data_IF_500514952484
#
_entry.id   IF_500514952484
#
_cell.length_a   1.000
_cell.length_b   1.000
_cell.length_c   1.000
_cell.angle_alpha   90.00
_cell.angle_beta   90.00
_cell.angle_gamma   90.00
#
_symmetry.space_group_name_H-M   'P 1'
#
loop_
_entity.id
_entity.type
_entity.pdbx_description
1 polymer ?
#
# COMPACT_ATOMS: atom_id res chain seq x y z
N UNK A 1 9.58 -1.45 -12.01
CA UNK A 1 10.06 -0.92 -11.44
C UNK A 1 9.98 -1.53 -9.52
N UNK A 2 10.92 -1.70 -8.57
CA UNK A 2 10.46 -2.18 -7.44
C UNK A 2 9.04 -1.20 -6.62
N UNK A 3 8.70 -1.62 -6.34
CA UNK A 3 7.21 -1.27 -5.76
C UNK A 3 7.44 -0.21 -4.00
N UNK A 4 7.35 1.22 -4.43
CA UNK A 4 7.44 2.19 -3.11
C UNK A 4 6.47 3.08 -3.37
N UNK A 5 6.76 3.66 -1.86
CA UNK A 5 6.11 4.69 -1.33
C UNK A 5 6.88 5.91 -1.83
N UNK A 6 6.40 7.13 -2.01
CA UNK A 6 6.94 8.45 -2.02
C UNK A 6 6.29 9.72 -2.07
N UNK A 7 6.66 10.82 -0.82
CA UNK A 7 6.24 11.98 -0.63
C UNK A 7 7.52 12.30 -0.37
N UNK A 8 7.21 13.75 -0.60
CA UNK A 8 8.16 14.90 -0.74
C UNK A 8 9.57 14.78 -0.51
N UNK A 9 10.10 13.91 -1.45
CA UNK A 9 11.76 13.51 -1.28
C UNK A 9 11.88 12.25 -0.36
N UNK A 10 11.67 12.16 0.19
CA UNK A 10 11.13 10.42 1.02
C UNK A 10 10.49 9.34 0.29
N UNK A 11 11.78 8.42 -0.28
CA UNK A 11 11.11 6.82 -0.60
C UNK A 11 11.54 5.49 0.01
N UNK A 12 10.33 5.32 0.36
CA UNK A 12 9.99 3.52 0.99
C UNK A 12 9.77 2.59 0.62
N UNK A 13 11.06 1.66 0.30
CA UNK A 13 10.16 0.55 -0.48
C UNK A 13 9.27 -0.06 0.03
N UNK A 14 7.76 -0.39 -0.95
CA UNK A 14 6.69 -1.53 -0.88
C UNK A 14 7.17 -2.45 -0.74
N UNK A 15 7.62 -3.25 0.40
CA UNK A 15 7.92 -4.31 -0.15
C UNK A 15 6.71 -5.61 0.55
N UNK A 16 6.68 -6.85 -0.12
CA UNK A 16 5.45 -7.49 -0.04
C UNK A 16 5.85 -8.61 0.54
N UNK A 17 4.90 -9.86 0.49
CA UNK A 17 4.40 -11.12 0.55
C UNK A 17 3.71 -11.63 -0.49
N UNK A 18 4.38 -12.31 -1.36
CA UNK A 18 3.30 -13.40 -2.19
C UNK A 18 3.35 -14.76 -1.82
N UNK A 19 1.66 -15.24 -1.85
CA UNK A 19 1.34 -16.78 -1.83
C UNK A 19 0.63 -16.72 -3.31
N UNK A 20 0.92 -18.30 -3.75
CA UNK A 20 1.08 -18.41 -5.20
C UNK A 20 0.99 -20.12 -4.90
N UNK A 21 -0.21 -21.09 -5.17
CA UNK A 21 -0.82 -22.08 -5.86
C UNK A 21 -1.44 -22.54 -6.36
N UNK A 22 -0.39 -23.66 -7.00
CA UNK A 22 -1.83 -24.16 -8.35
C UNK A 22 -2.63 -25.10 -7.47
N UNK A 23 -3.66 -25.03 -7.57
CA UNK A 23 -4.58 -25.85 -6.89
C UNK A 23 -5.58 -26.48 -8.49
N UNK A 24 -5.55 -27.70 -8.14
CA UNK A 24 -6.27 -28.61 -8.89
C UNK A 24 -8.26 -28.60 -8.67
N UNK A 25 -8.75 -28.17 -7.44
CA UNK A 25 -10.02 -28.13 -7.31
C UNK A 25 -10.69 -26.68 -6.90
N UNK A 26 -10.01 -25.67 -6.69
CA UNK A 26 -10.00 -24.25 -6.61
C UNK A 26 -9.46 -23.76 -8.35
N UNK A 27 -9.90 -22.29 -8.89
CA UNK A 27 -8.73 -21.42 -9.21
C UNK A 27 -7.60 -21.29 -8.97
N UNK A 28 -6.48 -21.33 -9.57
CA UNK A 28 -5.34 -20.41 -9.49
C UNK A 28 -5.36 -19.09 -8.78
N UNK A 29 -5.23 -18.75 -7.32
CA UNK A 29 -4.95 -17.59 -7.14
C UNK A 29 -3.83 -17.08 -6.57
N UNK A 30 -3.05 -16.00 -7.06
CA UNK A 30 -2.00 -15.13 -5.87
C UNK A 30 -1.96 -14.39 -5.39
N UNK A 31 -1.85 -14.57 -4.02
CA UNK A 31 -1.99 -13.64 -2.38
C UNK A 31 -1.00 -12.78 -2.26
N UNK A 32 -0.57 -11.31 -2.50
CA UNK A 32 0.28 -10.49 -2.62
C UNK A 32 -0.37 -9.09 -1.09
N UNK A 33 0.16 -9.70 0.02
CA UNK A 33 0.15 -8.35 0.82
C UNK A 33 1.50 -7.44 0.65
N UNK A 34 1.12 -6.11 0.24
CA UNK A 34 1.42 -4.88 0.06
C UNK A 34 1.06 -4.17 0.26
N UNK A 35 2.02 -3.01 1.37
CA UNK A 35 1.46 -1.92 1.88
C UNK A 35 0.36 -2.38 3.31
N UNK A 36 0.04 -3.13 3.56
CA UNK A 36 -1.14 -3.65 4.43
C UNK A 36 -2.14 -3.47 4.07
N UNK A 37 -2.44 -3.71 2.86
CA UNK A 37 -3.50 -4.58 1.79
C UNK A 37 -3.03 -5.81 1.28
N UNK A 38 -3.88 -6.41 1.34
CA UNK A 38 -4.44 -7.91 0.71
C UNK A 38 -4.67 -8.16 -0.71
N UNK A 39 -3.96 -7.98 -1.43
CA UNK A 39 -4.35 -7.78 -3.18
C UNK A 39 -4.51 -9.39 -3.59
N UNK A 40 -5.50 -10.20 -4.31
CA UNK A 40 -5.76 -11.06 -5.15
C UNK A 40 -5.98 -10.80 -6.55
N UNK A 41 -4.93 -11.71 -7.18
CA UNK A 41 -5.14 -12.30 -8.63
C UNK A 41 -5.35 -13.35 -9.03
N UNK A 42 -5.93 -13.41 -10.05
CA UNK A 42 -6.50 -14.67 -10.90
C UNK A 42 -5.43 -14.54 -12.24
N UNK A 43 -5.42 -16.08 -12.65
CA UNK A 43 -5.10 -15.84 -14.25
C UNK A 43 -5.89 -15.34 -14.73
N UNK A 44 -5.66 -14.46 -16.17
CA UNK A 44 -6.46 -13.02 -16.92
C UNK A 44 -7.65 -12.04 -16.12
N UNK A 45 -7.63 -12.47 -14.42
CA UNK A 45 -7.88 -11.90 -14.11
C UNK A 45 -7.74 -10.31 -13.35
N UNK A 46 -8.59 -9.01 -14.00
CA UNK A 46 -7.87 -8.07 -13.06
C UNK A 46 -7.76 -8.02 -11.19
N UNK A 47 -5.93 -7.79 -10.77
CA UNK A 47 -5.86 -7.67 -9.19
C UNK A 47 -6.96 -6.73 -8.80
N UNK A 48 -7.47 -7.01 -7.24
CA UNK A 48 -8.36 -6.79 -6.57
C UNK A 48 -7.45 -6.39 -5.25
N UNK A 49 -7.73 -5.18 -4.75
CA UNK A 49 -7.66 -5.12 -3.49
C UNK A 49 -8.72 -5.68 -2.42
N UNK A 50 -8.68 -7.12 -2.05
CA UNK A 50 -9.74 -7.87 -0.85
C UNK A 50 -9.98 -7.33 0.64
N UNK A 51 -8.50 -7.05 1.00
CA UNK A 51 -8.86 -6.36 2.06
C UNK A 51 -7.76 -4.93 2.12
N UNK A 52 -8.31 -3.80 2.39
CA UNK A 52 -7.74 -2.43 2.57
C UNK A 52 -6.80 -2.31 3.49
N UNK A 53 -5.48 -1.27 3.11
CA UNK A 53 -4.59 -1.06 3.99
C UNK A 53 -4.97 -0.21 5.43
N UNK A 54 -4.37 -0.38 6.36
CA UNK A 54 -4.99 0.84 7.17
C UNK A 54 -4.47 2.04 7.07
N UNK A 55 -5.44 3.18 6.10
CA UNK A 55 -5.40 4.74 5.98
C UNK A 55 -6.86 5.12 6.37
N UNK A 56 -6.48 6.31 6.91
CA UNK A 56 -7.43 7.27 8.08
C UNK A 56 -7.86 8.09 7.94
N UNK A 57 -9.04 8.95 7.47
CA UNK A 57 -8.87 10.70 6.97
C UNK A 57 -9.68 11.40 7.76
N UNK A 58 -8.69 12.28 8.42
CA UNK A 58 -9.66 13.47 9.39
C UNK A 58 -10.03 14.49 8.04
N UNK A 59 -11.55 15.76 8.06
CA UNK A 59 -11.49 16.41 7.10
C UNK A 59 -11.99 17.98 8.21
N UNK A 60 -10.31 18.53 8.04
CA UNK A 60 -10.53 19.87 8.56
C UNK A 60 -9.87 20.52 8.28
N UNK A 61 -9.58 21.89 8.24
CA UNK A 61 -8.37 23.46 7.74
C UNK A 61 -7.75 22.36 6.44
N UNK A 62 -7.14 21.28 6.87
CA UNK A 62 -6.46 20.29 5.95
C UNK A 62 -7.17 18.96 6.16
N UNK A 63 -6.78 18.58 4.98
CA UNK A 63 -7.19 16.92 5.02
C UNK A 63 -5.69 16.07 5.68
N UNK A 64 -6.18 15.80 6.82
CA UNK A 64 -5.33 14.98 7.48
C UNK A 64 -5.39 13.18 7.11
N UNK A 65 -4.73 12.77 6.41
CA UNK A 65 -4.18 11.35 6.57
C UNK A 65 -3.61 10.63 7.24
N UNK A 66 -3.71 9.58 7.45
CA UNK A 66 -3.05 8.60 8.35
C UNK A 66 -3.01 7.39 7.89
N UNK A 67 -2.06 6.78 7.53
CA UNK A 67 -1.50 5.72 7.20
C UNK A 67 -0.13 4.80 8.26
N UNK A 68 -1.01 3.57 8.65
CA UNK A 68 -0.08 2.35 8.88
C UNK A 68 0.41 1.91 8.34
N UNK A 69 1.62 1.78 7.75
CA UNK A 69 2.51 1.32 6.65
C UNK A 69 3.58 0.33 7.00
N UNK A 70 3.35 -0.86 6.59
CA UNK A 70 3.57 -2.37 7.01
C UNK A 70 4.86 -2.18 6.37
N UNK A 71 6.53 -1.68 6.81
CA UNK A 71 7.58 -2.39 6.10
C UNK A 71 8.15 -3.60 6.09
N UNK A 72 7.98 -4.39 5.74
CA UNK A 72 8.23 -5.87 5.48
C UNK A 72 10.02 -6.08 5.03
N UNK A 73 10.77 -6.54 6.51
CA UNK A 73 11.92 -7.08 5.92
C UNK A 73 11.94 -8.35 6.02
N UNK A 74 12.34 -9.12 5.22
CA UNK A 74 12.84 -10.50 5.42
C UNK A 74 14.53 -11.11 5.97
N UNK A 75 14.35 -12.08 6.41
CA UNK A 75 15.25 -12.77 6.84
C UNK A 75 16.43 -13.83 5.73
N UNK A 76 17.53 -13.03 5.95
CA UNK A 76 18.00 -13.55 4.45
C UNK A 76 18.28 -15.14 4.82
N UNK A 77 17.99 -15.82 3.72
CA UNK A 77 17.80 -17.10 3.34
C UNK A 77 16.94 -18.06 4.00
N UNK A 78 15.66 -17.36 4.49
CA UNK A 78 14.24 -17.46 4.76
C UNK A 78 13.02 -16.51 3.93
N UNK A 79 13.37 -16.27 2.65
CA UNK A 79 12.80 -14.93 2.38
C UNK A 79 11.76 -15.76 1.26
N UNK A 80 12.08 -17.26 1.11
CA UNK A 80 11.21 -17.67 -0.04
C UNK A 80 10.99 -19.69 0.48
N UNK A 81 9.99 -20.18 0.28
CA UNK A 81 9.55 -21.65 0.01
C UNK A 81 8.73 -21.91 -0.91
N UNK A 82 8.83 -23.42 -1.48
CA UNK A 82 7.65 -24.17 -2.13
C UNK A 82 8.28 -25.45 -2.26
N UNK A 83 6.89 -25.94 -2.80
CA UNK A 83 6.64 -27.25 -2.38
C UNK A 83 5.45 -27.70 -2.09
N UNK A 84 5.09 -29.10 -1.62
CA UNK A 84 3.67 -29.55 -0.86
C UNK A 84 4.19 -29.37 1.18
N UNK A 85 2.70 -28.88 1.48
CA UNK A 85 2.38 -29.32 2.82
C UNK A 85 1.96 -27.64 3.45
N UNK A 86 2.30 -27.72 4.75
CA UNK A 86 2.59 -26.40 5.69
C UNK A 86 3.67 -25.35 5.95
N UNK A 87 3.29 -24.10 4.97
CA UNK A 87 4.56 -23.13 5.31
C UNK A 87 3.74 -22.41 6.39
N UNK A 88 4.94 -22.25 7.03
CA UNK A 88 4.42 -20.76 8.06
C UNK A 88 5.28 -19.51 7.64
N UNK A 89 4.37 -18.17 7.39
CA UNK A 89 5.31 -16.98 7.89
C UNK A 89 5.19 -16.29 9.09
N UNK A 90 6.19 -16.68 9.69
CA UNK A 90 6.24 -16.12 11.25
C UNK A 90 7.22 -14.44 11.04
N UNK A 91 5.87 -13.38 11.97
CA UNK A 91 5.96 -12.06 11.77
C UNK A 91 6.70 -12.03 13.04
N UNK A 92 7.54 -10.62 13.26
CA UNK A 92 7.98 -9.81 14.52
C UNK A 92 7.83 -8.86 14.41
N UNK A 93 6.97 -8.11 15.07
CA UNK A 93 7.23 -6.85 14.91
C UNK A 93 8.39 -6.21 15.96
N UNK A 94 8.65 -4.68 15.42
CA UNK A 94 9.98 -4.58 15.59
C UNK A 94 10.22 -3.47 16.38
N UNK A 95 10.03 -2.23 15.74
CA UNK A 95 9.42 -0.83 15.71
C UNK A 95 8.98 -0.38 14.98
N UNK A 96 8.41 0.86 15.21
CA UNK A 96 7.65 2.22 14.22
C UNK A 96 8.40 3.39 14.76
N UNK A 97 7.84 4.34 13.40
CA UNK A 97 8.61 5.78 13.20
C UNK A 97 7.72 6.41 12.30
N UNK A 98 7.11 7.49 13.15
CA UNK A 98 5.99 8.28 12.44
C UNK A 98 6.78 9.32 11.76
N UNK A 99 6.42 9.36 10.32
CA UNK A 99 7.11 10.77 9.22
C UNK A 99 5.34 11.65 9.31
N UNK A 100 5.74 12.76 9.32
CA UNK A 100 4.79 13.33 9.19
C UNK A 100 5.48 14.39 7.90
N UNK A 101 3.90 14.75 7.05
CA UNK A 101 4.57 16.08 5.71
C UNK A 101 3.41 16.44 5.20
N UNK A 102 3.78 17.94 5.01
CA UNK A 102 2.74 18.80 4.70
C UNK A 102 2.79 18.73 2.57
N UNK A 103 1.44 18.29 2.41
CA UNK A 103 1.45 18.48 1.14
C UNK A 103 0.49 19.40 0.56
N UNK A 104 1.08 20.64 0.11
CA UNK A 104 0.29 21.58 0.34
C UNK A 104 -0.21 22.27 -1.41
N UNK A 105 -1.04 22.36 -0.93
CA UNK A 105 -2.08 23.43 -3.05
C UNK A 105 -1.00 23.89 -3.62
N UNK A 106 -1.00 24.47 -4.74
CA UNK A 106 -0.84 25.23 -5.27
C UNK A 106 -0.97 27.13 -5.08
N UNK A 107 -2.43 26.91 -4.35
CA UNK A 107 -2.67 28.76 -3.61
C UNK A 107 -2.25 28.55 -2.43
N UNK A 108 -1.56 27.33 -1.43
CA UNK A 108 -0.78 27.39 -0.39
C UNK A 108 0.74 28.26 -0.16
N UNK A 109 1.35 28.08 -1.84
CA UNK A 109 2.38 28.83 -1.50
C UNK A 109 3.46 27.36 -2.07
N UNK A 110 3.06 25.77 -1.64
CA UNK A 110 3.22 24.83 -2.13
C UNK A 110 3.99 24.23 -3.39
N UNK A 111 4.79 24.09 -3.94
CA UNK A 111 4.87 23.69 -5.34
C UNK A 111 4.18 22.32 -5.40
N UNK A 112 4.65 21.43 -6.83
CA UNK A 112 3.48 20.62 -6.85
C UNK A 112 3.65 19.16 -6.58
N UNK A 113 3.62 19.66 -4.74
CA UNK A 113 3.72 18.09 -3.91
C UNK A 113 2.68 17.53 -4.03
N UNK A 114 2.86 15.96 -4.18
CA UNK A 114 1.80 14.58 -4.33
C UNK A 114 2.49 13.94 -3.34
N UNK A 115 1.91 12.33 -2.70
CA UNK A 115 1.70 11.15 -2.57
C UNK A 115 1.90 10.42 -3.65
N UNK A 116 3.09 9.66 -4.27
CA UNK A 116 2.95 8.71 -4.89
C UNK A 116 3.11 7.30 -4.48
N UNK A 117 2.65 6.51 -4.48
CA UNK A 117 2.74 4.94 -4.44
C UNK A 117 2.53 4.05 -5.54
N UNK A 118 4.45 3.52 -6.25
CA UNK A 118 4.21 3.03 -7.06
C UNK A 118 4.26 1.37 -6.46
N UNK A 119 3.05 0.48 -7.90
CA UNK A 119 3.20 -0.76 -7.51
C UNK A 119 2.54 -1.52 -8.94
N UNK A 120 3.13 -2.75 -8.60
CA UNK A 120 2.10 -3.70 -10.35
C UNK A 120 0.91 -3.72 -10.30
N UNK A 121 0.54 -3.31 -9.16
CA UNK A 121 -1.09 -3.45 -8.79
C UNK A 121 -1.95 -2.08 -9.43
N UNK A 122 -1.89 -1.01 -9.85
CA UNK A 122 -2.06 -0.05 -9.71
C UNK A 122 -3.77 0.48 -9.78
N UNK A 123 -4.21 -0.37 -10.56
CA UNK A 123 -5.97 -0.66 -10.56
C UNK A 123 -6.64 -1.21 -8.97
N UNK A 124 -5.96 -2.11 -8.37
CA UNK A 124 -6.34 -2.65 -7.02
C UNK A 124 -6.19 -1.11 -5.99
N UNK A 125 -5.18 -0.67 -6.02
CA UNK A 125 -5.04 0.44 -5.07
C UNK A 125 -5.45 1.51 -5.63
N UNK A 126 -5.94 2.04 -6.35
CA UNK A 126 -7.32 2.64 -7.06
C UNK A 126 -8.50 2.94 -6.88
N UNK A 127 -9.08 1.80 -6.48
CA UNK A 127 -10.20 1.05 -6.16
C UNK A 127 -10.23 1.37 -4.80
N UNK A 128 -8.95 0.93 -3.99
CA UNK A 128 -9.15 0.73 -2.53
C UNK A 128 -9.17 2.32 -2.17
N UNK A 129 -8.53 2.85 -2.58
CA UNK A 129 -7.96 4.47 -2.26
C UNK A 129 -9.13 5.27 -2.04
N UNK A 130 -10.32 5.06 -3.79
CA UNK A 130 -11.32 5.58 -3.98
C UNK A 130 -13.08 5.08 -2.82
N UNK A 131 -12.04 3.94 -2.10
CA UNK A 131 -13.05 3.11 -1.24
C UNK A 131 -12.88 4.03 0.31
N UNK A 132 -11.74 4.25 0.30
CA UNK A 132 -10.85 4.88 1.85
C UNK A 132 -11.25 6.17 2.02
N UNK A 133 -11.16 6.92 0.79
CA UNK A 133 -10.70 8.24 0.39
C UNK A 133 -12.21 8.91 -0.41
N UNK A 134 -12.48 8.38 -1.14
CA UNK A 134 -13.82 8.53 -1.97
C UNK A 134 -14.65 9.88 -1.67
N UNK A 135 -14.62 9.74 -0.18
CA UNK A 135 -16.34 11.28 -0.11
C UNK A 135 -15.56 12.17 -0.39
N UNK A 136 -14.10 12.64 -0.27
CA UNK A 136 -13.07 13.67 -0.52
C UNK A 136 -12.76 13.74 -1.57
N UNK A 137 -12.66 12.88 -2.55
CA UNK A 137 -12.06 12.98 -3.91
C UNK A 137 -13.38 13.12 -5.15
N UNK A 138 -14.69 12.87 -4.70
CA UNK A 138 -15.88 12.88 -5.72
C UNK A 138 -17.00 13.81 -5.80
N UNK A 139 -16.52 14.45 -4.52
CA UNK A 139 -17.78 15.49 -4.11
C UNK A 139 -17.66 16.92 -5.89
N UNK A 140 -18.36 17.34 -6.05
CA UNK A 140 -18.46 18.44 -7.19
C UNK A 140 -17.04 19.83 -6.47
N UNK A 141 -16.71 19.53 -5.76
CA UNK A 141 -15.60 20.69 -5.51
C UNK A 141 -14.54 19.70 -4.56
N UNK A 142 -13.90 19.09 -5.05
CA UNK A 142 -12.91 17.62 -4.12
C UNK A 142 -12.06 17.78 -3.33
N UNK A 143 -12.07 17.77 -2.02
CA UNK A 143 -10.47 18.11 -1.43
C UNK A 143 -9.58 17.34 -1.87
N UNK A 144 -9.35 16.53 -2.64
CA UNK A 144 -8.20 15.80 -2.74
C UNK A 144 -8.48 15.07 -4.04
N UNK A 145 -7.46 14.71 -4.90
CA UNK A 145 -7.63 13.91 -5.67
C UNK A 145 -6.75 12.73 -5.80
N UNK A 146 -7.61 11.43 -6.48
CA UNK A 146 -6.60 10.36 -6.70
C UNK A 146 -6.66 10.09 -8.33
N UNK A 147 -5.25 9.81 -8.18
CA UNK A 147 -4.98 9.32 -10.16
C UNK A 147 -4.41 8.59 -10.36
N UNK A 148 -4.74 7.53 -11.21
CA UNK A 148 -3.90 6.60 -11.53
C UNK A 148 -3.38 6.68 -12.95
N UNK A 149 -1.72 6.78 -12.58
CA UNK A 149 -0.84 6.62 -13.94
C UNK A 149 -0.61 5.31 -14.09
N UNK A 150 -1.46 4.18 -15.03
CA UNK A 150 -1.04 3.00 -15.16
C UNK A 150 -0.59 2.59 -16.23
N UNK A 151 0.17 3.34 -16.85
CA UNK A 151 1.27 3.17 -18.08
C UNK A 151 2.62 3.27 -17.13
N UNK A 152 2.49 4.13 -16.13
CA UNK A 152 3.81 4.14 -15.22
C UNK A 152 4.00 3.83 -13.79
N UNK A 153 2.95 2.96 -13.29
CA UNK A 153 3.02 2.22 -12.77
C UNK A 153 2.18 2.84 -11.39
N UNK A 154 1.95 3.53 -10.85
CA UNK A 154 1.69 4.09 -9.83
C UNK A 154 0.30 5.24 -9.62
N UNK A 155 0.24 4.95 -8.56
CA UNK A 155 -1.20 6.07 -8.11
C UNK A 155 -0.71 7.36 -7.23
N UNK A 156 -1.28 8.84 -7.69
CA UNK A 156 -1.13 9.81 -7.37
C UNK A 156 -2.14 10.59 -6.36
N UNK A 157 -2.11 10.98 -4.83
CA UNK A 157 -2.88 11.67 -4.18
C UNK A 157 -1.89 12.87 -4.29
N UNK A 158 -2.85 14.16 -4.59
CA UNK A 158 -2.65 15.18 -4.89
C UNK A 158 -3.60 15.92 -4.33
N UNK A 159 -3.46 17.57 -3.05
CA UNK A 159 -4.83 18.11 -2.97
C UNK A 159 -4.93 18.67 -3.83
N UNK A 160 -6.79 19.26 -3.47
CA UNK A 160 -7.62 19.26 -3.98
C UNK A 160 -7.97 20.68 -3.99
N UNK A 161 -8.88 21.25 -3.26
CA UNK A 161 -9.72 21.97 -2.71
C UNK A 161 -8.98 22.55 -1.56
N UNK A 162 -8.15 21.70 -0.69
CA UNK A 162 -7.62 21.73 0.91
C UNK A 162 -6.40 20.96 0.39
N UNK A 163 -5.14 21.34 1.24
CA UNK A 163 -3.53 20.91 1.68
C UNK A 163 -3.98 19.65 2.34
N UNK A 164 -2.81 18.90 1.72
CA UNK A 164 -3.03 17.59 2.91
C UNK A 164 -1.61 17.34 3.90
N UNK A 165 -2.55 17.18 5.21
CA UNK A 165 -1.80 16.54 6.43
C UNK A 165 -1.36 15.31 5.82
N UNK A 166 -0.29 14.61 5.95
CA UNK A 166 0.22 13.15 5.52
C UNK A 166 1.40 12.65 7.25
N UNK A 167 0.30 11.62 7.37
CA UNK A 167 0.94 11.07 8.70
C UNK A 167 1.05 9.48 8.46
N UNK A 168 2.23 9.34 8.44
CA UNK A 168 2.70 8.15 7.70
C UNK A 168 3.59 7.36 9.01
N UNK A 169 2.62 6.35 10.06
CA UNK A 169 3.31 5.28 10.82
C UNK A 169 4.07 4.16 10.21
N UNK A 170 5.20 4.14 9.45
CA UNK A 170 5.95 2.95 9.47
C UNK A 170 6.28 2.45 10.39
N UNK A 171 6.24 0.71 10.12
CA UNK A 171 5.69 -0.55 11.30
C UNK A 171 6.92 -1.12 10.83
N UNK A 172 7.88 -1.25 11.08
CA UNK A 172 8.78 -2.43 10.87
C UNK A 172 8.60 -3.94 10.72
N UNK A 173 8.40 -5.00 10.10
CA UNK A 173 7.75 -6.00 10.27
C UNK A 173 9.08 -6.91 9.97
N UNK A 174 10.07 -7.36 10.75
CA UNK A 174 10.47 -8.82 10.24
C UNK A 174 9.65 -10.26 9.85
N UNK A 175 9.86 -10.69 8.75
CA UNK A 175 9.70 -11.73 8.69
C UNK A 175 10.64 -13.32 7.64
N UNK A 176 10.08 -14.33 8.34
CA UNK A 176 11.00 -15.38 8.05
C UNK A 176 9.66 -16.70 7.46
N UNK A 177 9.77 -16.65 6.31
CA UNK A 177 9.26 -18.00 5.18
C UNK A 177 9.87 -19.24 5.78
N UNK A 178 9.22 -20.42 6.06
CA UNK A 178 10.01 -21.48 6.12
C UNK A 178 8.79 -22.88 6.32
N UNK A 179 9.00 -24.22 5.48
CA UNK A 179 8.61 -25.28 6.03
C UNK A 179 8.93 -25.65 7.62
N UNK A 180 7.65 -26.62 8.42
CA UNK A 180 8.13 -27.46 9.51
C UNK A 180 7.22 -27.04 10.26
N UNK A 181 6.96 -27.93 11.16
CA UNK A 181 5.99 -27.92 12.46
C UNK A 181 6.58 -27.13 13.43
N UNK A 182 5.94 -26.57 14.15
CA UNK A 182 6.48 -26.11 15.65
C UNK A 182 6.07 -26.98 16.54
N UNK A 183 6.73 -27.70 17.30
CA UNK A 183 5.72 -28.24 18.72
C UNK A 183 5.64 -27.37 19.81
#
# INVERSE_FOLDING_TARGET
LPAKFSSSGTTIPLASIKYEADNSYFPDQMYILEGGGLIVTQPDGTPVMRANPYISVENKTRINIHYDFPYIISLSGKNMTSGEGNCFIRTNYSTNATYRYAVGSVSEGYGNTSIKIYTKYPNAWNESLHDLLGMYATASNPCINIIPHLSQNYIEIKPGTKGINFNLNVITIYVQIGQGWIL
#
